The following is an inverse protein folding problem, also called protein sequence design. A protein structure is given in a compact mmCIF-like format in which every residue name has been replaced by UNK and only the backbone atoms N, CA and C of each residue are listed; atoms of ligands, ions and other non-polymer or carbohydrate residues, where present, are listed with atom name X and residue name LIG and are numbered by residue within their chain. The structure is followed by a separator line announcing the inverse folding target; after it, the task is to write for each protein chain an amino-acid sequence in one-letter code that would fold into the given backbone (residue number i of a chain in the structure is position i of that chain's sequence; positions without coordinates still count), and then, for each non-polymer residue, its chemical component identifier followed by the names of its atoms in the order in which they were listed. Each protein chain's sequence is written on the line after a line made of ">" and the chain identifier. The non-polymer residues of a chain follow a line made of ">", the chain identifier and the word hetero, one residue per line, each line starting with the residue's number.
data_IF_722081553260
#
_entry.id   IF_722081553260
#
_cell.length_a   1.000
_cell.length_b   1.000
_cell.length_c   1.000
_cell.angle_alpha   90.00
_cell.angle_beta   90.00
_cell.angle_gamma   90.00
#
_symmetry.space_group_name_H-M   'P 1'
#
loop_
_entity.id
_entity.type
_entity.pdbx_description
1 polymer ?
#
# COMPACT_ATOMS: atom_id res chain seq x y z
N UNK A 1 -20.96 -10.37 1.64
CA UNK A 1 -21.40 -9.78 2.41
C UNK A 1 -22.41 -10.28 3.00
N UNK A 2 -22.88 -10.65 3.72
CA UNK A 2 -24.16 -11.27 4.63
C UNK A 2 -24.82 -9.52 4.98
N UNK A 3 -25.22 -8.73 3.94
CA UNK A 3 -26.04 -7.65 4.69
C UNK A 3 -27.63 -8.34 4.55
N UNK A 4 -28.21 -8.14 5.39
CA UNK A 4 -29.60 -8.59 5.57
C UNK A 4 -30.20 -8.31 4.21
N UNK A 5 -30.98 -8.85 3.30
CA UNK A 5 -31.61 -7.57 2.77
C UNK A 5 -32.79 -7.04 2.71
N UNK A 6 -32.86 -6.26 2.75
CA UNK A 6 -34.25 -5.42 2.75
C UNK A 6 -35.56 -6.23 2.50
N UNK A 7 -35.67 -7.20 1.63
CA UNK A 7 -36.82 -8.13 1.60
C UNK A 7 -36.82 -9.22 2.24
N UNK A 8 -35.96 -9.60 3.95
CA UNK A 8 -35.72 -10.88 4.04
C UNK A 8 -35.31 -12.03 3.10
N UNK A 9 -34.86 -11.67 2.36
CA UNK A 9 -34.28 -12.87 1.49
C UNK A 9 -32.36 -13.56 1.87
N UNK A 10 -31.94 -13.97 1.36
CA UNK A 10 -30.38 -14.58 1.46
C UNK A 10 -29.53 -13.50 0.65
N UNK A 11 -28.50 -13.42 0.72
CA UNK A 11 -27.89 -12.53 0.12
C UNK A 11 -27.04 -13.84 -0.51
N UNK A 12 -26.73 -12.89 -1.76
CA UNK A 12 -26.38 -13.95 -3.42
C UNK A 12 -24.71 -13.88 -3.19
N UNK A 13 -24.14 -13.53 -2.21
CA UNK A 13 -22.74 -12.84 -2.23
C UNK A 13 -21.98 -11.91 -2.84
N UNK A 14 -20.89 -12.25 -2.48
CA UNK A 14 -19.92 -11.12 -3.31
C UNK A 14 -19.66 -10.55 -4.66
N UNK A 15 -20.18 -11.91 -5.39
CA UNK A 15 -20.32 -11.96 -7.09
C UNK A 15 -20.98 -10.77 -7.93
N UNK A 16 -22.52 -10.97 -7.47
CA UNK A 16 -23.17 -9.85 -7.85
C UNK A 16 -22.79 -8.61 -7.51
N UNK A 17 -21.98 -8.21 -6.19
CA UNK A 17 -21.94 -6.62 -6.15
C UNK A 17 -21.19 -6.81 -6.64
N UNK A 18 -19.66 -6.97 -6.75
CA UNK A 18 -18.62 -7.00 -7.52
C UNK A 18 -18.82 -6.51 -9.43
N UNK A 19 -20.11 -7.49 -9.74
CA UNK A 19 -20.32 -7.13 -11.59
C UNK A 19 -21.15 -5.26 -11.31
N UNK A 20 -21.48 -5.20 -10.07
CA UNK A 20 -22.14 -3.67 -10.48
C UNK A 20 -20.92 -2.50 -10.91
N UNK A 21 -19.74 -3.21 -9.73
CA UNK A 21 -18.61 -1.97 -9.94
C UNK A 21 -17.76 -2.64 -11.07
N UNK A 22 -17.51 -3.50 -11.62
CA UNK A 22 -17.50 -4.23 -12.99
C UNK A 22 -17.70 -2.88 -14.21
N UNK A 23 -19.03 -3.12 -14.02
CA UNK A 23 -19.46 -2.60 -15.01
C UNK A 23 -19.62 -0.97 -14.65
N UNK A 24 -19.69 -0.62 -13.51
CA UNK A 24 -19.20 0.75 -13.09
C UNK A 24 -17.69 1.53 -13.93
N UNK A 25 -17.09 0.74 -13.59
CA UNK A 25 -15.38 0.55 -14.13
C UNK A 25 -15.51 1.23 -15.08
N UNK A 26 -16.22 0.34 -16.03
CA UNK A 26 -16.43 0.52 -18.40
C UNK A 26 -17.34 1.31 -18.05
N UNK A 27 -18.23 2.40 -17.38
CA UNK A 27 -18.72 3.23 -17.52
C UNK A 27 -18.17 4.69 -17.18
N UNK A 28 -17.37 4.72 -16.28
CA UNK A 28 -16.71 5.93 -15.83
C UNK A 28 -15.36 6.06 -16.91
N UNK A 29 -15.04 4.80 -17.36
CA UNK A 29 -13.74 5.15 -18.66
C UNK A 29 -14.39 5.68 -19.89
N UNK A 30 -15.80 6.16 -20.12
CA UNK A 30 -16.33 6.29 -21.51
C UNK A 30 -15.73 7.66 -21.46
N UNK A 31 -15.38 8.45 -20.58
CA UNK A 31 -14.85 10.05 -21.26
C UNK A 31 -13.64 9.96 -22.42
N UNK A 32 -12.49 8.57 -22.16
CA UNK A 32 -12.21 8.58 -23.13
C UNK A 32 -10.39 9.51 -23.25
N UNK A 33 -10.13 9.90 -21.79
CA UNK A 33 -8.99 10.39 -21.40
C UNK A 33 -7.74 9.61 -21.61
N UNK A 34 -6.32 10.28 -22.14
CA UNK A 34 -5.93 9.39 -22.21
C UNK A 34 -5.23 8.76 -21.10
N UNK A 35 -5.79 8.10 -19.78
CA UNK A 35 -5.84 7.21 -18.72
C UNK A 35 -6.90 6.59 -18.40
N UNK A 36 -7.09 5.87 -18.55
CA UNK A 36 -8.24 4.85 -18.01
C UNK A 36 -8.74 4.46 -16.29
N UNK A 37 -9.96 4.76 -16.05
CA UNK A 37 -10.31 4.57 -14.74
C UNK A 37 -10.15 3.08 -14.81
N UNK A 38 -9.29 2.43 -13.15
CA UNK A 38 -9.21 0.86 -12.65
C UNK A 38 -9.64 1.02 -11.49
N UNK A 39 -10.31 -0.26 -10.87
CA UNK A 39 -10.57 -0.22 -9.65
C UNK A 39 -10.21 -1.55 -8.77
N UNK A 40 -9.46 -1.51 -7.52
CA UNK A 40 -9.07 -2.80 -7.24
C UNK A 40 -10.03 -3.02 -5.56
N UNK A 41 -10.64 -4.29 -6.14
CA UNK A 41 -10.83 -4.87 -4.69
C UNK A 41 -10.16 -5.60 -4.01
N UNK A 42 -10.30 -5.69 -2.31
CA UNK A 42 -9.71 -6.28 -1.19
C UNK A 42 -10.31 -7.07 -0.86
N UNK A 43 -9.93 -8.23 -0.37
CA UNK A 43 -10.80 -9.57 0.47
C UNK A 43 -9.83 -10.04 1.02
N UNK A 44 -10.09 -10.32 2.37
CA UNK A 44 -9.18 -11.18 3.52
C UNK A 44 -9.98 -12.67 3.32
N UNK A 45 -8.63 -13.40 3.23
CA UNK A 45 -8.79 -14.93 2.90
C UNK A 45 -9.90 -15.59 4.37
N UNK A 46 -10.37 -14.87 5.61
CA UNK A 46 -11.43 -15.79 6.13
C UNK A 46 -12.67 -15.69 5.67
N UNK A 47 -13.30 -14.42 4.69
CA UNK A 47 -14.51 -14.60 3.93
C UNK A 47 -14.62 -15.66 3.10
N UNK A 48 -16.09 -15.49 3.81
CA UNK A 48 -16.93 -16.84 3.24
C UNK A 48 -16.70 -16.89 1.70
N UNK A 49 -16.71 -16.17 0.92
CA UNK A 49 -16.71 -16.16 -0.57
C UNK A 49 -15.80 -16.18 -1.09
N UNK A 50 -14.49 -16.49 -0.50
CA UNK A 50 -12.93 -16.18 -0.91
C UNK A 50 -12.83 -17.13 -2.34
N UNK A 51 -13.36 -18.47 -2.36
CA UNK A 51 -13.03 -18.98 -3.29
C UNK A 51 -14.09 -18.76 -4.84
N UNK A 52 -15.03 -18.15 -5.03
CA UNK A 52 -15.63 -17.07 -5.62
C UNK A 52 -14.89 -16.08 -6.33
N UNK A 53 -14.54 -15.16 -5.09
CA UNK A 53 -13.37 -14.27 -5.20
C UNK A 53 -12.53 -14.52 -6.25
N UNK A 54 -11.41 -15.67 -5.60
CA UNK A 54 -10.89 -16.13 -6.87
C UNK A 54 -10.83 -16.28 -8.22
N UNK A 55 -11.59 -16.36 -8.50
CA UNK A 55 -12.57 -17.35 -9.85
C UNK A 55 -12.90 -15.73 -10.71
N UNK A 56 -13.12 -15.00 -10.13
CA UNK A 56 -13.71 -13.58 -10.78
C UNK A 56 -13.35 -13.04 -12.20
N UNK A 57 -12.04 -13.50 -12.07
CA UNK A 57 -11.12 -12.71 -13.30
C UNK A 57 -10.86 -14.38 -14.78
N UNK A 58 -11.13 -15.20 -14.24
CA UNK A 58 -11.08 -16.69 -15.19
C UNK A 58 -11.38 -16.64 -16.19
N UNK A 59 -10.67 -17.03 -17.46
CA UNK A 59 -11.03 -16.75 -18.79
C UNK A 59 -12.41 -18.08 -19.55
N UNK A 60 -12.67 -18.82 -18.42
CA UNK A 60 -13.55 -19.97 -19.01
C UNK A 60 -14.36 -19.99 -17.61
N UNK A 61 -15.67 -20.74 -18.11
CA UNK A 61 -16.91 -21.01 -16.75
C UNK A 61 -18.01 -20.12 -17.46
N UNK A 62 -18.76 -19.80 -16.42
CA UNK A 62 -19.96 -18.50 -16.28
C UNK A 62 -19.65 -17.38 -16.55
N UNK A 63 -20.73 -16.58 -17.71
CA UNK A 63 -19.67 -15.10 -17.19
C UNK A 63 -20.86 -14.32 -16.53
N UNK A 64 -21.52 -14.71 -16.03
CA UNK A 64 -22.31 -13.90 -14.86
C UNK A 64 -21.71 -14.08 -13.47
N UNK A 65 -21.02 -14.97 -13.40
CA UNK A 65 -20.17 -15.47 -12.37
C UNK A 65 -18.52 -14.57 -12.39
N UNK A 66 -18.47 -13.60 -13.52
CA UNK A 66 -16.78 -13.04 -13.70
C UNK A 66 -17.36 -11.76 -13.53
N UNK A 67 -16.16 -11.11 -13.25
CA UNK A 67 -16.21 -9.67 -12.99
C UNK A 67 -14.14 -9.33 -13.55
N UNK A 68 -14.35 -9.14 -14.82
CA UNK A 68 -12.85 -9.29 -15.15
C UNK A 68 -12.31 -8.09 -15.54
N UNK A 69 -12.41 -6.94 -15.57
CA UNK A 69 -12.18 -5.49 -15.72
C UNK A 69 -11.51 -5.08 -14.18
N UNK A 70 -11.80 -5.73 -13.08
CA UNK A 70 -11.67 -5.65 -11.67
C UNK A 70 -10.52 -5.69 -11.71
N UNK A 71 -9.38 -5.14 -10.55
CA UNK A 71 -8.18 -6.27 -9.97
C UNK A 71 -8.70 -6.23 -8.41
N UNK A 72 -7.81 -7.78 -8.17
CA UNK A 72 -8.13 -8.17 -7.05
C UNK A 72 -7.16 -8.35 -6.17
N UNK A 73 -7.02 -8.26 -4.76
CA UNK A 73 -5.98 -8.07 -3.88
C UNK A 73 -6.28 -9.06 -2.93
N UNK A 74 -5.56 -9.85 -1.94
CA UNK A 74 -5.78 -10.32 -0.69
C UNK A 74 -5.24 -9.40 0.35
N UNK A 75 -5.99 -9.51 1.21
CA UNK A 75 -5.39 -8.71 2.44
C UNK A 75 -5.70 -9.72 3.77
N UNK A 76 -3.63 -10.06 3.77
CA UNK A 76 -3.31 -11.86 4.22
C UNK A 76 -3.15 -11.08 5.71
N UNK A 77 -3.71 -11.85 7.10
CA UNK A 77 -3.25 -12.05 8.46
C UNK A 77 -2.01 -13.14 8.88
N UNK A 78 -0.95 -12.90 9.30
CA UNK A 78 -0.24 -13.64 9.64
C UNK A 78 -0.48 -15.08 9.96
N UNK A 79 -1.77 -15.14 11.06
CA UNK A 79 -2.30 -16.25 11.11
C UNK A 79 -2.13 -17.27 9.95
N UNK A 80 -3.28 -16.71 8.61
CA UNK A 80 -3.52 -17.60 7.79
C UNK A 80 -2.03 -18.38 6.66
N UNK A 81 -1.18 -17.31 7.08
CA UNK A 81 0.33 -17.66 6.71
C UNK A 81 1.04 -18.70 7.44
N UNK A 82 0.75 -18.69 8.80
CA UNK A 82 1.12 -19.63 10.00
C UNK A 82 0.20 -21.00 9.75
N UNK A 83 -1.07 -20.87 9.19
CA UNK A 83 -1.76 -22.23 9.26
C UNK A 83 -1.48 -22.60 8.07
N UNK A 84 -1.04 -22.23 6.49
CA UNK A 84 -0.31 -22.80 5.66
C UNK A 84 0.77 -23.79 5.77
N UNK A 85 1.37 -22.61 6.55
CA UNK A 85 2.74 -23.36 6.64
C UNK A 85 2.96 -24.54 7.81
N UNK A 86 2.26 -24.88 8.47
CA UNK A 86 1.89 -25.67 9.93
C UNK A 86 0.73 -26.89 8.60
N UNK A 87 0.06 -26.40 7.71
CA UNK A 87 -0.83 -26.92 7.09
C UNK A 87 -2.10 -27.33 7.91
N UNK A 88 -2.51 -26.23 8.63
CA UNK A 88 -3.30 -26.35 10.39
C UNK A 88 -4.66 -26.09 9.18
N UNK A 89 -5.74 -26.19 10.02
CA UNK A 89 -7.26 -26.08 9.64
C UNK A 89 -7.45 -24.70 9.52
N UNK A 90 -8.51 -23.97 8.67
CA UNK A 90 -8.47 -22.61 8.40
C UNK A 90 -9.94 -22.90 8.20
N UNK A 91 -10.95 -21.75 8.30
CA UNK A 91 -11.94 -21.79 8.39
C UNK A 91 -12.40 -20.81 7.78
N UNK A 92 -13.47 -20.40 7.34
CA UNK A 92 -14.14 -19.55 6.24
C UNK A 92 -15.14 -18.53 7.02
N UNK A 93 -15.13 -17.14 7.43
CA UNK A 93 -16.71 -16.72 8.10
C UNK A 93 -17.47 -15.73 7.55
N UNK A 94 -18.44 -15.47 7.76
CA UNK A 94 -19.39 -14.72 7.40
C UNK A 94 -19.26 -13.18 8.28
N UNK A 95 -18.79 -11.77 7.70
CA UNK A 95 -18.83 -10.48 8.48
C UNK A 95 -19.97 -10.29 9.34
N UNK A 96 -20.80 -10.53 9.03
CA UNK A 96 -22.01 -10.12 9.67
C UNK A 96 -22.21 -10.99 10.99
N UNK A 97 -21.69 -12.44 11.26
CA UNK A 97 -21.78 -13.40 11.99
C UNK A 97 -20.26 -13.07 12.85
N UNK A 98 -19.62 -13.16 12.06
CA UNK A 98 -18.01 -12.64 12.67
C UNK A 98 -17.59 -11.44 12.55
N UNK A 99 -18.22 -10.41 13.33
CA UNK A 99 -18.02 -8.59 13.48
C UNK A 99 -16.57 -8.80 13.67
N UNK A 100 -15.62 -7.61 13.54
CA UNK A 100 -14.91 -7.06 14.16
C UNK A 100 -13.61 -7.55 13.34
N UNK A 101 -13.45 -8.91 12.91
CA UNK A 101 -12.41 -9.15 12.06
C UNK A 101 -11.42 -8.25 11.31
N UNK A 102 -12.10 -7.44 10.81
CA UNK A 102 -11.27 -6.47 9.68
C UNK A 102 -10.59 -5.37 10.51
N UNK A 103 -11.28 -5.01 11.66
CA UNK A 103 -10.71 -3.79 12.46
C UNK A 103 -9.60 -3.96 12.74
N UNK A 104 -9.14 -5.80 13.54
CA UNK A 104 -8.07 -5.81 14.29
C UNK A 104 -7.25 -6.48 13.44
N UNK A 105 -5.50 -6.77 13.85
CA UNK A 105 -4.72 -7.15 13.36
C UNK A 105 -3.49 -8.36 14.52
N UNK A 106 -2.61 -8.23 13.72
CA UNK A 106 -1.64 -9.29 14.74
C UNK A 106 -2.26 -10.22 16.05
N UNK A 107 -2.57 -10.00 16.84
CA UNK A 107 -2.37 -11.02 18.14
C UNK A 107 -3.98 -11.14 18.50
N UNK A 108 -4.41 -9.88 18.10
CA UNK A 108 -6.10 -9.35 18.50
C UNK A 108 -7.12 -9.94 17.29
N UNK A 109 -6.04 -10.20 16.33
CA UNK A 109 -7.03 -11.19 15.14
C UNK A 109 -6.68 -12.11 15.55
N UNK A 110 -5.70 -12.84 15.54
CA UNK A 110 -5.94 -14.05 16.09
C UNK A 110 -6.53 -14.68 17.44
N UNK A 111 -6.33 -13.50 18.26
CA UNK A 111 -7.49 -14.25 19.34
C UNK A 111 -9.02 -14.47 18.90
N UNK A 112 -9.39 -13.27 17.76
CA UNK A 112 -10.78 -12.80 18.06
C UNK A 112 -11.15 -13.74 17.07
N UNK A 113 -10.59 -14.51 15.69
CA UNK A 113 -10.72 -15.66 14.92
C UNK A 113 -11.17 -17.35 15.70
N UNK A 114 -9.74 -16.99 16.46
CA UNK A 114 -9.56 -18.18 16.84
C UNK A 114 -10.61 -18.09 18.19
N UNK A 115 -11.08 -17.20 18.63
CA UNK A 115 -12.68 -17.19 19.79
C UNK A 115 -14.02 -17.63 18.67
N UNK A 116 -14.12 -16.68 17.77
CA UNK A 116 -15.26 -17.40 17.05
C UNK A 116 -14.92 -19.26 15.93
N UNK A 117 -13.76 -19.47 15.85
CA UNK A 117 -14.29 -20.40 15.68
C UNK A 117 -14.43 -21.98 17.08
N UNK A 118 -13.83 -21.16 18.10
CA UNK A 118 -14.50 -22.20 19.56
C UNK A 118 -15.93 -22.09 19.52
N UNK A 119 -16.62 -21.01 18.98
CA UNK A 119 -17.59 -20.52 19.26
C UNK A 119 -18.87 -21.35 18.03
N UNK A 120 -17.80 -21.57 17.23
CA UNK A 120 -18.95 -22.63 16.19
C UNK A 120 -19.59 -21.56 14.77
N UNK A 121 -18.51 -20.65 14.98
CA UNK A 121 -19.25 -19.46 14.16
C UNK A 121 -18.78 -19.41 12.56
N UNK A 122 -18.22 -20.56 12.16
CA UNK A 122 -17.87 -21.15 11.25
C UNK A 122 -18.32 -21.55 9.89
N UNK A 123 -18.44 -20.32 8.90
CA UNK A 123 -19.25 -21.47 7.58
C UNK A 123 -19.06 -22.90 6.67
N UNK A 124 -17.51 -23.07 7.04
CA UNK A 124 -16.65 -24.19 6.36
C UNK A 124 -15.18 -23.66 7.15
N UNK A 125 -14.86 -25.25 7.30
CA UNK A 125 -13.47 -25.55 7.68
C UNK A 125 -12.22 -26.65 6.55
N UNK A 126 -11.44 -25.92 6.30
CA UNK A 126 -10.78 -26.95 5.46
C UNK A 126 -9.38 -27.26 5.48
N UNK A 127 -7.81 -27.53 5.07
CA UNK A 127 -6.81 -27.61 5.45
C UNK A 127 -6.40 -26.26 4.70
N UNK A 128 -5.94 -25.20 5.43
CA UNK A 128 -5.33 -23.67 4.74
C UNK A 128 -4.52 -23.97 3.31
N UNK A 129 -4.02 -24.80 3.51
CA UNK A 129 -2.61 -25.49 1.73
C UNK A 129 -3.79 -25.17 0.77
N UNK A 130 -5.29 -26.01 0.95
CA UNK A 130 -6.40 -25.63 0.07
C UNK A 130 -6.43 -24.53 -0.69
N UNK A 131 -6.39 -23.56 0.31
CA UNK A 131 -6.70 -22.36 -0.16
C UNK A 131 -5.80 -21.33 -1.07
N UNK A 132 -4.36 -21.79 0.02
CA UNK A 132 -3.35 -21.66 -0.60
C UNK A 132 -2.92 -22.15 -2.34
N UNK A 133 -2.93 -23.37 -2.41
CA UNK A 133 -2.69 -23.93 -3.72
C UNK A 133 -4.04 -23.39 -4.98
N UNK A 134 -5.33 -22.83 -4.32
CA UNK A 134 -6.25 -22.29 -4.98
C UNK A 134 -5.86 -20.30 -5.40
N UNK A 135 -5.37 -20.06 -4.38
CA UNK A 135 -4.69 -18.91 -4.40
C UNK A 135 -3.54 -19.16 -5.73
N UNK A 136 -2.45 -19.73 -5.53
CA UNK A 136 -1.39 -19.95 -6.90
C UNK A 136 -2.20 -20.34 -8.13
N UNK A 137 -3.30 -21.13 -7.94
CA UNK A 137 -3.41 -21.35 -9.66
C UNK A 137 -3.98 -19.93 -10.02
N UNK A 138 -4.74 -19.37 -9.31
CA UNK A 138 -5.76 -18.23 -9.76
C UNK A 138 -4.31 -16.94 -10.39
N UNK A 139 -3.08 -16.91 -9.53
CA UNK A 139 -2.08 -16.29 -10.11
C UNK A 139 -1.47 -16.57 -11.58
N UNK A 140 -1.55 -17.78 -11.38
CA UNK A 140 -1.06 -18.75 -12.71
C UNK A 140 -1.63 -18.42 -13.53
N UNK A 141 -3.37 -18.48 -13.55
CA UNK A 141 -3.98 -18.23 -14.60
C UNK A 141 -4.29 -17.15 -15.07
N UNK A 142 -4.39 -15.91 -13.99
CA UNK A 142 -4.90 -14.57 -14.05
C UNK A 142 -4.16 -13.68 -13.82
N UNK A 143 -2.89 -13.87 -13.29
CA UNK A 143 -1.68 -12.57 -12.29
C UNK A 143 -2.44 -12.18 -11.34
N UNK A 144 -3.68 -12.61 -11.08
CA UNK A 144 -4.19 -11.86 -9.66
C UNK A 144 -4.96 -13.42 -8.66
N UNK A 145 -5.05 -13.31 -7.27
CA UNK A 145 -4.85 -11.68 -6.76
C UNK A 145 -3.32 -10.96 -6.40
N UNK A 146 -3.54 -9.92 -5.86
CA UNK A 146 -2.25 -9.32 -5.06
C UNK A 146 -2.20 -10.06 -3.64
N UNK A 147 -0.91 -10.20 -3.07
CA UNK A 147 -0.61 -10.70 -1.80
C UNK A 147 -0.01 -9.43 -1.34
N UNK A 148 -1.18 -9.44 0.16
CA UNK A 148 -0.85 -8.25 0.99
C UNK A 148 -0.82 -8.55 2.42
N UNK A 149 -0.06 -8.38 3.31
CA UNK A 149 0.08 -9.19 4.12
C UNK A 149 -0.25 -7.91 5.47
N UNK A 150 -1.52 -8.09 5.70
CA UNK A 150 -2.55 -6.86 7.07
C UNK A 150 -1.80 -6.51 8.19
N UNK A 151 -1.07 -7.59 8.56
CA UNK A 151 0.11 -7.31 10.32
C UNK A 151 0.97 -6.41 9.88
N UNK A 152 2.06 -6.69 8.83
CA UNK A 152 2.99 -6.02 8.57
C UNK A 152 2.91 -4.66 8.24
N UNK A 153 1.57 -4.35 7.26
CA UNK A 153 1.03 -3.07 6.70
C UNK A 153 0.62 -2.60 7.65
N UNK A 154 0.18 -3.06 8.92
CA UNK A 154 -0.47 -2.39 9.98
C UNK A 154 0.80 -1.87 10.85
N UNK A 155 1.68 -3.09 11.82
CA UNK A 155 2.90 -2.61 12.24
C UNK A 155 3.38 -1.81 12.24
N UNK A 156 3.53 -1.57 10.92
CA UNK A 156 4.86 -0.95 10.04
C UNK A 156 4.61 0.47 9.56
N UNK A 157 3.73 0.87 9.77
CA UNK A 157 2.49 2.04 8.95
C UNK A 157 3.21 3.12 10.24
N UNK A 158 3.27 4.45 9.73
CA UNK A 158 3.27 5.84 10.66
C UNK A 158 2.32 6.03 10.58
N UNK A 159 1.37 5.56 10.26
CA UNK A 159 -0.41 5.79 10.59
C UNK A 159 -1.24 5.26 11.80
N UNK A 160 -0.16 4.25 12.24
CA UNK A 160 -1.16 2.99 13.43
C UNK A 160 -1.73 4.07 14.77
N UNK A 161 -1.59 5.02 14.62
CA UNK A 161 -1.96 6.04 15.60
C UNK A 161 -4.34 5.96 15.01
N UNK A 162 -3.87 5.97 13.99
CA UNK A 162 -5.38 6.40 13.08
C UNK A 162 -6.53 5.07 13.04
N UNK A 163 -6.04 3.86 13.20
CA UNK A 163 -6.76 2.92 13.39
C UNK A 163 -5.95 1.79 12.38
N UNK A 164 -6.77 0.92 11.95
CA UNK A 164 -6.71 -0.72 11.64
C UNK A 164 -7.02 0.09 9.69
N UNK A 165 -5.73 -0.27 9.13
CA UNK A 165 -5.50 -0.35 7.44
C UNK A 165 -5.90 -1.17 6.90
N UNK A 166 -7.29 -1.25 6.38
CA UNK A 166 -8.06 -2.41 5.66
C UNK A 166 -7.78 -2.69 4.00
N UNK A 167 -6.81 -1.93 3.41
CA UNK A 167 -6.53 -2.15 1.94
C UNK A 167 -5.28 -1.34 1.25
N UNK A 168 -5.03 -1.44 -0.21
CA UNK A 168 -3.82 -1.08 -0.50
C UNK A 168 -4.56 -0.25 -1.96
N UNK A 169 -4.09 0.66 -2.38
CA UNK A 169 -4.39 1.40 -3.65
C UNK A 169 -4.11 0.05 -5.16
N UNK A 170 -4.45 0.59 -6.24
CA UNK A 170 -4.51 -0.34 -7.13
C UNK A 170 -2.78 -0.67 -7.74
N UNK A 171 -2.13 -0.11 -7.00
CA UNK A 171 -0.37 -0.46 -7.80
C UNK A 171 0.28 -1.11 -6.44
N UNK A 172 -0.52 -1.44 -5.57
CA UNK A 172 -0.39 -1.82 -3.95
C UNK A 172 1.28 -1.03 -3.52
N UNK A 173 0.97 0.17 -3.99
CA UNK A 173 2.73 0.47 -2.93
C UNK A 173 2.49 1.88 -2.08
N UNK A 174 0.67 1.81 -1.83
CA UNK A 174 0.16 2.66 -0.79
C UNK A 174 -0.04 1.94 0.06
N UNK A 175 -0.22 2.59 1.60
CA UNK A 175 -0.48 2.06 2.90
C UNK A 175 -1.19 3.07 3.46
N UNK A 176 -2.61 3.58 3.59
CA UNK A 176 -2.75 4.73 4.30
C UNK A 176 -3.91 4.19 5.04
N UNK A 177 -4.16 5.13 5.72
CA UNK A 177 -5.64 4.85 6.77
C UNK A 177 -6.67 5.51 5.87
N UNK A 178 -7.87 4.99 6.16
CA UNK A 178 -9.46 5.18 5.59
C UNK A 178 -10.58 5.09 6.37
N UNK A 179 -11.43 5.82 6.62
CA UNK A 179 -12.33 6.04 7.10
C UNK A 179 -13.66 6.07 6.65
N UNK A 180 -15.10 6.23 6.97
CA UNK A 180 -16.02 6.71 6.30
C UNK A 180 -16.14 8.31 6.41
N UNK A 181 -15.33 9.23 7.03
CA UNK A 181 -15.25 10.72 6.79
C UNK A 181 -13.90 11.01 6.10
N UNK A 182 -12.93 9.96 5.56
CA UNK A 182 -11.52 10.21 5.34
C UNK A 182 -10.94 9.57 4.63
N UNK A 183 -11.24 9.67 3.02
CA UNK A 183 -10.52 8.40 1.90
C UNK A 183 -9.44 9.22 1.40
N UNK A 184 -8.76 8.46 2.01
CA UNK A 184 -6.70 8.39 1.42
C UNK A 184 -6.96 8.85 0.16
N UNK A 185 -5.91 9.60 -0.18
CA UNK A 185 -5.26 10.42 -1.13
C UNK A 185 -3.90 10.10 -1.95
N UNK A 186 -3.97 9.93 -3.07
CA UNK A 186 -2.18 9.25 -3.16
C UNK A 186 -1.34 10.86 -3.85
N UNK A 187 -0.50 11.21 -3.07
CA UNK A 187 0.47 12.60 -3.99
C UNK A 187 1.73 11.56 -4.42
N UNK A 188 1.80 11.59 -5.47
CA UNK A 188 3.47 10.56 -6.38
C UNK A 188 3.87 11.74 -6.92
N UNK A 189 5.35 11.10 -6.85
CA UNK A 189 6.78 11.28 -7.62
C UNK A 189 7.24 10.21 -7.84
N UNK A 190 8.30 10.25 -9.16
CA UNK A 190 9.00 9.43 -9.56
C UNK A 190 10.38 10.05 -9.67
N UNK A 191 11.32 9.65 -9.17
CA UNK A 191 12.87 10.39 -9.14
C UNK A 191 13.85 9.21 -10.17
N UNK A 192 14.15 9.99 -11.42
CA UNK A 192 14.61 9.57 -12.26
C UNK A 192 16.44 8.85 -12.08
N UNK A 193 16.31 7.73 -11.43
CA UNK A 193 17.83 7.17 -11.38
C UNK A 193 19.41 7.47 -12.22
N UNK A 194 19.12 7.38 -13.14
CA UNK A 194 20.24 7.22 -14.50
C UNK A 194 20.40 9.04 -13.97
N UNK A 195 19.83 10.16 -13.74
CA UNK A 195 20.76 11.33 -14.20
C UNK A 195 21.39 11.52 -12.80
N UNK A 196 21.72 10.43 -11.78
CA UNK A 196 22.55 10.63 -10.58
C UNK A 196 23.80 9.86 -10.90
N UNK A 197 23.64 9.20 -12.05
CA UNK A 197 24.78 8.62 -12.51
C UNK A 197 25.87 9.23 -13.27
N UNK A 198 27.35 9.66 -12.31
CA UNK A 198 28.21 10.60 -13.61
C UNK A 198 29.31 9.87 -13.66
N UNK A 199 30.30 10.04 -14.84
CA UNK A 199 31.81 9.22 -14.42
C UNK A 199 31.56 8.09 -13.86
N UNK A 200 30.50 6.69 -14.35
CA UNK A 200 30.62 5.92 -13.66
C UNK A 200 30.53 5.55 -12.05
N UNK A 201 29.80 6.82 -11.40
CA UNK A 201 30.11 7.09 -10.11
C UNK A 201 28.25 7.02 -9.79
N UNK A 202 27.56 6.81 -8.38
CA UNK A 202 26.61 7.20 -8.57
C UNK A 202 26.07 8.38 -7.28
N UNK A 203 25.61 9.82 -7.50
CA UNK A 203 25.59 10.80 -6.64
C UNK A 203 24.25 11.16 -5.77
N UNK A 204 24.98 10.20 -4.24
CA UNK A 204 24.32 10.43 -3.38
C UNK A 204 23.90 11.90 -2.65
N UNK A 205 24.68 12.34 -2.71
CA UNK A 205 24.01 14.12 -2.42
C UNK A 205 22.98 15.01 -3.20
N UNK A 206 23.54 14.87 -4.73
CA UNK A 206 22.58 15.22 -5.10
C UNK A 206 21.56 14.59 -5.75
N UNK A 207 21.50 13.56 -5.11
CA UNK A 207 20.00 12.11 -5.12
C UNK A 207 19.38 12.93 -3.65
N UNK A 208 19.97 13.29 -2.57
CA UNK A 208 19.36 14.10 -1.47
C UNK A 208 19.05 15.19 -1.37
N UNK A 209 19.47 16.21 -2.04
CA UNK A 209 19.52 17.60 -2.75
C UNK A 209 17.72 17.31 -3.07
N UNK A 210 17.88 16.35 -4.49
CA UNK A 210 16.42 16.46 -4.99
C UNK A 210 15.07 15.76 -4.42
N UNK A 211 15.46 14.96 -3.53
CA UNK A 211 14.56 14.54 -2.62
C UNK A 211 13.86 15.43 -2.38
N UNK A 212 14.72 16.08 -1.01
CA UNK A 212 14.26 17.42 -0.32
C UNK A 212 13.54 18.23 -1.19
N UNK A 213 13.78 18.83 -2.59
CA UNK A 213 13.08 19.88 -3.40
C UNK A 213 11.48 19.29 -3.80
N UNK A 214 12.05 17.70 -4.30
CA UNK A 214 10.70 16.83 -4.60
C UNK A 214 9.36 16.87 -3.72
N UNK A 215 9.84 16.63 -2.37
CA UNK A 215 9.35 16.68 -0.62
C UNK A 215 8.41 18.08 -0.81
N UNK A 216 9.41 19.14 -0.61
CA UNK A 216 8.47 20.27 -0.63
C UNK A 216 7.36 20.56 -2.00
N UNK A 217 7.92 19.84 -3.04
CA UNK A 217 6.93 20.15 -3.97
C UNK A 217 5.51 19.28 -3.67
N UNK A 218 5.71 18.53 -3.67
CA UNK A 218 4.76 17.59 -3.03
C UNK A 218 3.82 18.02 -2.29
N UNK A 219 4.16 18.31 -0.54
CA UNK A 219 3.98 19.29 0.31
C UNK A 219 2.78 20.39 -0.33
N UNK A 220 3.55 20.98 -1.35
CA UNK A 220 2.51 22.11 -2.20
C UNK A 220 1.15 21.40 -2.69
N UNK A 221 1.21 20.80 -3.37
CA UNK A 221 0.29 19.77 -4.02
C UNK A 221 -0.44 19.54 -3.20
N UNK A 222 -0.48 19.02 -1.47
CA UNK A 222 -1.65 18.51 -1.09
C UNK A 222 -2.70 19.83 -0.82
N UNK A 223 -2.24 21.53 -0.90
CA UNK A 223 -2.62 22.16 -0.53
C UNK A 223 -3.47 22.94 -1.68
N UNK A 224 -3.24 22.75 -3.10
CA UNK A 224 -3.34 23.23 -4.30
C UNK A 224 -4.02 22.28 -4.93
N UNK A 225 -4.48 21.23 -4.96
CA UNK A 225 -4.79 19.76 -5.58
C UNK A 225 -6.36 20.10 -5.26
N UNK A 226 -7.39 19.82 -6.23
CA UNK A 226 -8.46 19.78 -6.50
C UNK A 226 -8.97 18.43 -5.73
N UNK A 227 -10.16 18.45 -4.86
CA UNK A 227 -10.63 17.32 -4.00
C UNK A 227 -12.09 17.51 -4.65
N UNK A 228 -11.98 15.48 -4.90
CA UNK A 228 -13.74 16.14 -5.52
C UNK A 228 -14.59 15.45 -4.40
N UNK A 229 -14.39 15.34 -3.40
CA UNK A 229 -15.29 15.15 -2.17
C UNK A 229 -14.49 15.27 -0.68
N UNK A 230 -15.25 16.27 0.11
CA UNK A 230 -15.09 16.60 1.46
C UNK A 230 -14.14 15.45 2.25
N UNK A 231 -14.38 14.32 2.21
CA UNK A 231 -13.38 13.14 2.95
C UNK A 231 -11.95 13.18 2.81
N UNK A 232 -11.54 13.31 1.22
CA UNK A 232 -11.06 12.94 0.82
C UNK A 232 -9.94 14.76 0.73
N UNK A 233 -10.43 15.53 0.70
CA UNK A 233 -9.54 16.89 1.19
C UNK A 233 -9.65 16.61 3.07
N UNK A 234 -10.15 16.11 4.15
CA UNK A 234 -9.86 15.97 5.11
C UNK A 234 -8.44 15.16 5.69
N UNK A 235 -9.24 13.86 4.70
CA UNK A 235 -7.92 13.07 4.82
C UNK A 235 -6.57 13.60 4.67
N UNK A 236 -6.58 14.02 2.87
CA UNK A 236 -5.23 14.12 2.37
C UNK A 236 -4.66 15.63 3.62
N UNK A 237 -5.28 16.59 3.95
CA UNK A 237 -5.03 17.67 4.54
C UNK A 237 -4.57 17.78 5.86
N UNK A 238 -5.10 16.49 6.56
CA UNK A 238 -4.62 16.25 7.78
C UNK A 238 -3.81 15.47 8.25
N UNK A 239 -3.91 14.25 7.64
CA UNK A 239 -2.34 13.57 7.41
C UNK A 239 -0.86 13.71 6.57
N UNK A 240 -1.43 14.92 5.66
CA UNK A 240 -0.62 14.66 4.52
C UNK A 240 0.52 14.15 3.72
N UNK A 241 -0.05 12.82 3.69
CA UNK A 241 0.87 11.72 3.02
C UNK A 241 1.10 11.94 1.56
N UNK A 242 2.44 11.87 1.41
CA UNK A 242 3.55 11.78 -0.04
C UNK A 242 4.11 10.69 0.17
N UNK A 243 4.23 10.66 -1.75
CA UNK A 243 4.94 9.15 -1.94
C UNK A 243 5.75 9.29 -2.95
N UNK A 244 7.30 9.32 -2.22
CA UNK A 244 8.30 9.41 -3.87
C UNK A 244 8.57 8.31 -3.98
N UNK A 245 9.03 7.92 -5.64
CA UNK A 245 9.28 6.45 -5.67
C UNK A 245 10.75 6.94 -6.64
N UNK A 246 10.74 6.06 -7.54
CA UNK A 246 12.00 5.86 -8.18
C UNK A 246 11.49 5.31 -9.74
N UNK A 247 12.28 5.56 -10.81
CA UNK A 247 12.40 4.99 -12.49
C UNK A 247 13.72 4.90 -12.87
N UNK A 248 13.85 4.14 -13.89
CA UNK A 248 15.11 3.36 -14.16
C UNK A 248 16.39 3.28 -13.70
N UNK A 249 15.94 2.79 -12.20
CA UNK A 249 17.01 1.64 -11.76
C UNK A 249 17.82 0.88 -12.43
N UNK A 250 16.98 0.27 -13.51
CA UNK A 250 17.86 -0.54 -14.40
C UNK A 250 18.75 -0.28 -15.67
N UNK A 251 18.15 1.15 -15.77
CA UNK A 251 18.98 2.14 -16.56
C UNK A 251 20.76 2.68 -15.82
N UNK A 252 20.03 3.01 -14.29
CA UNK A 252 20.94 3.90 -13.51
C UNK A 252 22.58 1.84 -13.44
N UNK A 253 21.78 1.07 -12.93
CA UNK A 253 22.93 0.01 -13.33
C UNK A 253 23.63 -0.45 -14.63
N UNK A 254 23.10 -0.47 -15.90
CA UNK A 254 23.49 -0.11 -16.99
C UNK A 254 24.58 0.37 -17.12
N UNK A 255 24.19 1.84 -16.80
CA UNK A 255 25.88 2.92 -16.33
C UNK A 255 26.97 2.73 -15.52
N UNK A 256 26.11 2.10 -14.39
CA UNK A 256 27.66 1.50 -13.43
C UNK A 256 27.72 0.07 -14.25
N UNK A 257 27.52 -0.41 -15.08
CA UNK A 257 27.84 -1.56 -15.59
C UNK A 257 27.92 -2.43 -14.29
N UNK A 258 26.68 -2.87 -13.67
CA UNK A 258 26.20 -3.54 -13.04
C UNK A 258 25.39 -4.37 -13.16
N UNK A 259 25.77 -6.16 -12.89
CA UNK A 259 24.48 -6.80 -12.90
C UNK A 259 23.56 -6.79 -11.82
N UNK A 260 21.78 -6.87 -13.02
CA UNK A 260 21.19 -6.51 -11.85
C UNK A 260 21.14 -7.73 -10.79
N UNK A 261 21.57 -8.70 -10.85
CA UNK A 261 21.47 -10.02 -9.25
C UNK A 261 23.03 -9.96 -8.66
N UNK A 262 23.95 -8.81 -8.74
CA UNK A 262 25.23 -8.72 -8.20
C UNK A 262 24.63 -8.17 -6.96
N UNK A 263 25.54 -8.06 -5.64
CA UNK A 263 25.52 -8.15 -4.26
C UNK A 263 25.90 -6.19 -4.40
N UNK A 264 27.02 -5.36 -5.06
CA UNK A 264 26.45 -4.37 -5.61
C UNK A 264 25.26 -3.67 -6.43
N UNK A 265 24.72 -4.30 -6.92
CA UNK A 265 23.28 -3.67 -7.20
C UNK A 265 22.22 -4.01 -5.97
N UNK A 266 22.56 -4.93 -4.98
CA UNK A 266 21.93 -4.83 -4.08
C UNK A 266 22.01 -3.61 -3.07
N UNK A 267 23.53 -3.41 -3.00
CA UNK A 267 23.89 -2.55 -1.72
C UNK A 267 23.56 -1.13 -2.44
N UNK A 268 23.74 -0.97 -3.79
CA UNK A 268 23.13 0.59 -4.46
C UNK A 268 22.17 0.99 -3.90
N UNK A 269 20.93 -0.31 -4.19
CA UNK A 269 19.60 -0.53 -4.07
C UNK A 269 19.01 0.44 -2.21
N UNK A 270 19.87 -0.72 -1.75
CA UNK A 270 20.04 0.24 0.01
C UNK A 270 19.98 1.37 -0.06
N UNK A 271 21.59 1.73 -0.47
CA UNK A 271 21.92 3.05 -0.23
C UNK A 271 20.66 4.34 -1.03
N UNK A 272 20.50 4.35 -2.52
CA UNK A 272 19.63 4.85 -2.74
C UNK A 272 17.98 4.79 -2.22
N UNK A 273 17.90 4.04 -1.87
CA UNK A 273 16.78 4.04 -0.37
C UNK A 273 16.47 4.80 0.81
N UNK A 274 17.79 4.32 0.90
CA UNK A 274 17.88 5.48 2.61
C UNK A 274 18.52 6.56 2.27
N UNK A 275 18.64 6.62 0.89
CA UNK A 275 19.05 8.19 1.19
C UNK A 275 17.96 9.21 0.47
N UNK A 276 16.71 8.33 -0.31
CA UNK A 276 15.76 8.99 -0.53
C UNK A 276 14.81 9.30 0.67
N UNK A 277 14.71 8.14 1.56
CA UNK A 277 14.07 8.49 3.02
C UNK A 277 14.85 9.43 3.77
N UNK A 278 15.91 10.00 4.07
CA UNK A 278 16.96 10.45 4.55
C UNK A 278 16.25 11.90 4.68
N UNK A 279 16.33 12.41 2.51
CA UNK A 279 16.54 13.41 2.32
C UNK A 279 14.83 14.03 2.54
N UNK A 280 14.21 12.73 2.25
CA UNK A 280 12.63 13.31 2.48
C UNK A 280 11.95 13.59 3.89
N UNK A 281 12.53 12.27 5.14
CA UNK A 281 12.42 13.11 6.52
C UNK A 281 12.87 14.00 6.78
N UNK A 282 14.39 14.42 6.27
CA UNK A 282 14.92 15.91 6.37
C UNK A 282 14.18 17.24 6.36
N UNK A 283 13.65 16.91 5.10
CA UNK A 283 12.59 18.08 4.32
C UNK A 283 11.47 18.18 4.73
N UNK A 284 10.55 16.66 5.32
CA UNK A 284 9.83 16.72 5.83
C UNK A 284 9.55 17.38 7.83
N UNK A 285 10.77 17.12 8.05
CA UNK A 285 10.93 18.14 9.66
C UNK A 285 11.48 19.67 9.58
N UNK A 286 12.27 20.21 8.11
CA UNK A 286 12.18 21.47 8.18
C UNK A 286 11.19 22.29 7.56
N UNK A 287 9.98 21.35 7.30
CA UNK A 287 8.82 22.19 6.23
C UNK A 287 7.49 22.31 8.36
N UNK A 288 8.09 20.98 9.22
CA UNK A 288 7.09 21.23 10.20
C UNK A 288 8.06 22.45 11.21
N UNK A 289 9.14 22.41 10.84
CA UNK A 289 9.93 23.95 11.43
C UNK A 289 9.16 24.98 11.03
N UNK A 290 9.02 25.07 9.43
CA UNK A 290 8.44 26.25 9.18
C UNK A 290 6.96 26.20 9.08
N UNK A 291 6.40 25.84 9.00
CA UNK A 291 4.61 25.01 8.98
C UNK A 291 3.98 24.92 10.03
N UNK A 292 4.43 24.13 11.08
CA UNK A 292 3.99 23.07 11.77
C UNK A 292 4.00 21.50 11.80
N UNK A 293 4.17 20.39 12.60
CA UNK A 293 3.85 19.54 11.76
C UNK A 293 2.36 19.22 11.12
N UNK A 294 1.69 17.60 10.64
CA UNK A 294 0.81 17.62 9.86
C UNK A 294 -0.06 17.19 11.81
N UNK A 295 -1.35 17.34 11.28
CA UNK A 295 -2.20 17.60 12.42
C UNK A 295 -2.35 15.68 13.39
N UNK A 296 -2.54 14.98 12.54
CA UNK A 296 -2.35 13.59 13.64
C UNK A 296 -0.99 13.35 13.72
N UNK A 297 0.02 14.16 13.56
CA UNK A 297 1.25 13.70 14.31
C UNK A 297 1.14 13.06 15.64
N UNK A 298 0.63 13.54 16.47
CA UNK A 298 0.56 13.44 18.17
C UNK A 298 0.34 11.47 18.41
N UNK A 299 0.67 10.94 18.71
CA UNK A 299 0.96 9.51 19.22
C UNK A 299 1.15 8.31 17.67
N UNK A 300 1.67 8.97 16.89
CA UNK A 300 2.61 8.60 15.38
C UNK A 300 3.66 7.88 16.36
N UNK A 301 4.16 6.68 15.85
CA UNK A 301 5.35 5.91 15.82
C UNK A 301 6.87 7.38 15.53
N UNK A 302 6.64 8.20 14.38
CA UNK A 302 7.29 9.51 14.38
C UNK A 302 7.39 10.29 15.77
N UNK A 303 6.06 10.34 16.35
CA UNK A 303 6.16 11.05 17.49
C UNK A 303 6.89 10.44 18.72
N UNK A 304 6.87 9.26 18.58
CA UNK A 304 7.73 8.24 19.57
C UNK A 304 9.13 8.37 19.29
N UNK A 305 9.61 9.40 18.52
CA UNK A 305 10.76 8.93 18.07
C UNK A 305 11.04 7.57 17.33
N UNK A 306 10.83 6.91 16.71
CA UNK A 306 10.33 5.45 15.96
C UNK A 306 10.45 5.94 14.39
N UNK A 307 11.29 5.59 13.33
CA UNK A 307 11.07 5.97 12.12
C UNK A 307 11.45 4.29 11.26
N UNK A 308 10.69 4.48 9.74
CA UNK A 308 10.16 3.42 9.56
C UNK A 308 11.36 1.99 9.70
N UNK A 309 12.94 2.46 9.98
CA UNK A 309 13.62 1.33 9.62
C UNK A 309 13.90 1.06 11.74
N UNK A 310 13.41 1.73 12.34
CA UNK A 310 12.99 1.07 13.53
C UNK A 310 12.04 0.19 13.65
N UNK A 311 10.81 0.81 13.07
CA UNK A 311 10.11 -0.15 13.05
C UNK A 311 9.85 -1.58 12.31
N UNK A 312 10.97 -1.48 11.41
CA UNK A 312 11.48 -3.10 10.71
C UNK A 312 12.50 -4.13 10.99
N UNK A 313 13.35 -3.40 12.61
CA UNK A 313 14.05 -3.97 13.17
C UNK A 313 15.36 -4.00 12.45
N UNK A 314 15.41 -2.95 11.72
CA UNK A 314 16.70 -2.58 10.75
C UNK A 314 17.50 -1.40 11.31
N UNK A 315 18.85 -1.48 11.33
CA UNK A 315 19.99 -0.63 11.62
C UNK A 315 20.55 0.03 10.31
N UNK A 316 20.34 1.71 10.52
CA UNK A 316 20.76 2.13 8.76
C UNK A 316 21.98 2.14 8.65
N UNK A 317 22.65 2.36 7.33
CA UNK A 317 23.90 2.84 7.22
C UNK A 317 24.96 3.63 8.24
N UNK A 318 25.95 4.21 7.92
CA UNK A 318 26.45 5.44 8.28
C UNK A 318 26.42 6.59 7.40
N UNK A 319 25.71 6.73 6.60
CA UNK A 319 26.00 7.17 5.70
C UNK A 319 25.45 8.68 5.89
N UNK A 320 24.61 9.09 6.38
CA UNK A 320 23.60 10.00 7.04
C UNK A 320 23.27 9.90 8.94
N UNK A 321 23.53 11.47 8.90
CA UNK A 321 23.69 11.19 10.61
C UNK A 321 22.11 11.38 11.28
N UNK A 322 21.67 9.89 11.25
CA UNK A 322 20.13 9.63 11.89
C UNK A 322 19.94 10.11 13.16
N UNK A 323 20.58 10.59 13.97
CA UNK A 323 21.04 10.90 15.77
C UNK A 323 20.40 12.07 15.57
N UNK A 324 21.03 12.80 14.75
CA UNK A 324 21.05 14.27 14.78
C UNK A 324 19.62 14.49 14.33
N UNK A 325 18.81 13.62 12.75
CA UNK A 325 17.75 14.06 12.50
C UNK A 325 16.97 13.66 13.41
N UNK A 326 16.89 13.14 13.89
CA UNK A 326 15.95 12.62 15.08
C UNK A 326 15.55 13.01 15.99
N UNK A 327 16.71 13.65 16.89
CA UNK A 327 16.91 15.08 17.72
C UNK A 327 15.88 16.11 17.06
N UNK A 328 16.37 16.13 16.15
CA UNK A 328 15.34 17.70 15.13
C UNK A 328 13.93 17.04 14.89
N UNK A 329 13.64 15.61 14.93
CA UNK A 329 12.63 15.65 14.73
C UNK A 329 11.44 15.49 15.93
N UNK A 330 12.48 14.94 17.20
CA UNK A 330 11.70 15.72 18.56
C UNK A 330 11.20 16.71 19.09
N UNK A 331 11.93 17.52 18.56
CA UNK A 331 11.63 18.98 18.82
C UNK A 331 10.80 20.01 17.77
N UNK A 332 10.45 19.90 16.64
CA UNK A 332 9.64 20.39 15.60
C UNK A 332 8.61 19.49 14.73
N UNK A 333 8.52 18.04 15.05
CA UNK A 333 8.00 16.76 14.53
C UNK A 333 8.43 16.47 12.78
N UNK A 334 7.17 16.11 11.87
CA UNK A 334 7.15 15.74 10.86
C UNK A 334 6.08 16.50 10.11
N UNK A 335 6.51 17.21 8.85
CA UNK A 335 4.83 17.89 8.13
C UNK A 335 4.22 16.85 7.31
N UNK A 336 4.86 15.30 7.15
CA UNK A 336 3.82 14.37 6.17
C UNK A 336 4.01 13.32 6.56
N UNK A 337 2.86 12.56 7.31
CA UNK A 337 2.92 11.20 7.83
C UNK A 337 3.12 10.68 6.60
N UNK A 338 3.47 10.11 5.51
CA UNK A 338 4.09 8.71 4.68
C UNK A 338 4.86 9.98 3.81
N UNK A 339 6.37 9.08 3.26
CA UNK A 339 6.86 9.72 2.45
C UNK A 339 7.34 9.15 1.65
N UNK A 340 7.76 7.89 1.28
CA UNK A 340 8.40 7.14 0.22
C UNK A 340 7.41 6.01 -0.17
N UNK A 341 6.99 6.14 -1.39
CA UNK A 341 5.74 4.84 -1.61
C UNK A 341 6.48 4.67 -3.26
N UNK A 342 7.28 3.59 -3.30
CA UNK A 342 7.99 3.04 -4.68
C UNK A 342 6.87 2.68 -5.78
N UNK A 343 6.54 3.34 -6.44
CA UNK A 343 5.25 2.48 -7.62
C UNK A 343 5.96 1.78 -8.84
N UNK A 344 5.31 1.00 -9.40
CA UNK A 344 5.83 -0.09 -10.48
C UNK A 344 5.75 0.84 -11.99
N UNK A 345 7.16 1.43 -12.04
CA UNK A 345 7.62 1.87 -12.80
C UNK A 345 8.24 1.68 -14.40
N UNK A 346 8.07 0.08 -14.49
CA UNK A 346 8.68 -0.77 -15.53
C UNK A 346 7.92 0.34 -17.13
N UNK A 347 6.93 0.63 -17.39
CA UNK A 347 6.51 1.01 -18.70
C UNK A 347 6.62 2.41 -18.62
N UNK A 348 7.72 2.86 -18.11
CA UNK A 348 7.92 4.47 -18.57
C UNK A 348 9.43 5.06 -18.97
N UNK A 349 9.24 3.48 -20.35
CA UNK A 349 10.35 4.10 -21.30
C UNK A 349 10.59 4.88 -22.09
N UNK A 350 9.83 6.05 -21.71
CA UNK A 350 10.02 7.19 -23.07
C UNK A 350 10.35 8.46 -22.63
N UNK A 351 10.61 8.54 -21.28
CA UNK A 351 10.58 9.73 -20.65
C UNK A 351 12.24 10.75 -20.93
N UNK A 352 12.63 11.53 -21.08
CA UNK A 352 13.92 12.08 -21.29
C UNK A 352 14.65 12.25 -19.90
N UNK A 353 15.56 12.04 -19.32
CA UNK A 353 16.01 12.30 -18.10
C UNK A 353 15.88 13.52 -16.96
N UNK A 354 15.05 14.20 -17.59
CA UNK A 354 15.05 15.99 -16.84
C UNK A 354 13.65 15.48 -16.28
N UNK A 355 12.60 14.90 -16.39
CA UNK A 355 11.16 15.30 -15.88
C UNK A 355 11.09 14.55 -14.83
N UNK A 356 10.60 15.13 -13.79
CA UNK A 356 9.78 14.71 -12.21
C UNK A 356 8.45 15.03 -13.01
N UNK A 357 7.80 13.58 -13.13
CA UNK A 357 6.36 13.57 -13.12
C UNK A 357 5.22 13.49 -12.29
N UNK A 358 4.77 14.38 -11.27
CA UNK A 358 3.68 13.80 -10.74
C UNK A 358 2.69 12.95 -11.32
N UNK A 359 2.16 12.12 -10.37
CA UNK A 359 0.99 11.15 -10.52
C UNK A 359 0.03 11.15 -9.27
N UNK A 360 -1.36 11.59 -10.19
CA UNK A 360 -2.09 12.18 -9.19
C UNK A 360 -2.85 11.24 -10.00
N UNK A 361 -3.10 9.66 -8.83
CA UNK A 361 -3.99 8.95 -8.71
C UNK A 361 -5.52 8.98 -8.05
#
# INVERSE_FOLDING_TARGET
>A
TCALPISNGFSNGLTPMLRVYNDTARYVDQGGGKRKGSFAMYLEPWHADVFEFLDLKKNHGKEEQRARDLFYGLWIPDLFMRRVQANAEWTLMCPHECPGLQDVYGTEFDALYEKYEQEGRGRQTFKAQQLWFKILESQMETGTPYMLYKDACNSKSNQQNLGTIKSSNLCTEIVQYTSPDEIAVCNLASIALPAFVVDGKFDFDRLKAVTKVVTRNLNKVIDRNYYPVAEAKNSNRKHRPIGLGVQGFADALFKLRLPFESAEAGRLNKDVFETIYYGAVEASCELAEELGPYESYPGSPASKGQLQFDLWGVTPSSRWDWAALKARISSFGLRNSLLVAPMPTARWRRWKATTITPCIC
#
